data_IF_316571002523
#
_entry.id   IF_316571002523
#
_cell.length_a   1.000
_cell.length_b   1.000
_cell.length_c   1.000
_cell.angle_alpha   90.00
_cell.angle_beta   90.00
_cell.angle_gamma   90.00
#
_symmetry.space_group_name_H-M   'P 1'
#
loop_
_entity.id
_entity.type
_entity.pdbx_description
1 polymer ?
#
# COMPACT_ATOMS: atom_id res chain seq x y z
N UNK A 1 60.26 30.04 37.35
CA UNK A 1 59.85 28.61 37.48
C UNK A 1 60.68 27.74 36.52
N UNK A 2 61.03 26.49 36.51
CA UNK A 2 61.29 25.28 35.34
C UNK A 2 60.32 26.08 33.90
N UNK A 3 60.83 25.32 32.86
CA UNK A 3 62.09 24.91 32.89
C UNK A 3 62.26 24.91 31.01
N UNK A 4 63.86 25.29 30.33
CA UNK A 4 63.58 25.08 29.03
C UNK A 4 63.93 23.54 28.19
N UNK A 5 64.04 23.65 26.77
CA UNK A 5 64.62 21.86 26.03
C UNK A 5 63.28 21.54 25.73
N UNK A 6 62.94 21.81 24.01
CA UNK A 6 63.95 21.63 22.89
C UNK A 6 64.55 19.98 22.75
N UNK A 7 63.81 19.82 21.43
CA UNK A 7 64.26 19.17 19.82
C UNK A 7 63.38 19.03 19.31
N UNK A 8 63.88 19.09 17.80
CA UNK A 8 63.15 18.81 16.59
C UNK A 8 63.34 17.04 16.36
N UNK A 9 62.70 16.15 15.69
CA UNK A 9 62.78 15.00 14.68
C UNK A 9 61.38 15.00 13.87
N UNK A 10 62.06 14.97 12.19
CA UNK A 10 61.37 14.83 11.50
C UNK A 10 61.28 13.43 11.27
N UNK A 11 60.10 12.34 11.04
CA UNK A 11 60.38 11.28 10.27
C UNK A 11 58.50 11.23 9.43
N UNK A 12 59.64 11.11 8.34
CA UNK A 12 58.82 10.73 6.93
C UNK A 12 58.40 8.81 7.25
N UNK A 13 57.74 8.66 7.34
CA UNK A 13 57.16 6.83 6.61
C UNK A 13 55.83 6.49 6.12
N UNK A 14 56.05 5.79 5.00
CA UNK A 14 54.85 5.87 3.84
C UNK A 14 54.19 4.74 4.23
N UNK A 15 53.14 4.24 4.36
CA UNK A 15 52.31 3.33 4.38
C UNK A 15 51.03 3.40 3.77
N UNK A 16 49.90 3.19 2.52
CA UNK A 16 50.25 2.27 2.05
C UNK A 16 48.12 1.92 2.67
N UNK A 17 47.65 1.64 1.63
CA UNK A 17 46.80 0.98 1.20
C UNK A 17 45.87 0.00 2.14
N UNK A 18 44.36 1.35 1.98
CA UNK A 18 43.28 0.30 2.17
C UNK A 18 42.05 0.94 1.47
N UNK A 19 41.79 0.69 0.45
CA UNK A 19 40.37 1.14 -0.36
C UNK A 19 39.18 0.15 0.35
N UNK A 20 39.09 0.81 1.37
CA UNK A 20 37.59 0.59 1.86
C UNK A 20 36.75 1.52 0.67
N UNK A 21 36.05 0.67 -0.28
CA UNK A 21 35.09 1.02 -1.21
C UNK A 21 33.65 0.64 -0.66
N UNK A 22 33.09 1.77 0.07
CA UNK A 22 31.79 1.33 0.41
C UNK A 22 31.09 0.70 -0.61
N UNK A 23 30.86 -0.07 -0.63
CA UNK A 23 29.78 -0.67 -1.47
C UNK A 23 28.11 -0.37 -0.64
N UNK A 24 27.74 0.67 -0.52
CA UNK A 24 26.85 0.84 -0.53
C UNK A 24 25.59 0.39 -0.79
N UNK A 25 25.54 -1.05 -0.73
CA UNK A 25 24.22 -1.55 -0.98
C UNK A 25 22.89 -0.60 -1.01
N UNK A 26 22.10 -0.95 -2.02
CA UNK A 26 20.83 -0.52 -2.17
C UNK A 26 20.16 -0.37 -0.72
N UNK A 27 19.96 0.71 -0.27
CA UNK A 27 18.73 0.82 0.64
C UNK A 27 17.64 0.17 -0.04
N UNK A 28 17.02 -1.49 0.37
CA UNK A 28 15.86 -1.72 -0.16
C UNK A 28 14.43 -0.63 0.31
N UNK A 29 14.08 0.00 -0.57
CA UNK A 29 13.19 0.94 0.01
C UNK A 29 11.85 0.07 -0.73
N UNK A 30 10.54 0.41 0.29
CA UNK A 30 9.48 -0.38 0.12
C UNK A 30 9.07 0.20 -0.86
N UNK A 31 8.15 -0.52 -1.89
CA UNK A 31 7.93 -0.33 -3.32
C UNK A 31 6.29 0.70 -2.09
N UNK A 32 6.54 2.24 -2.50
CA UNK A 32 5.37 3.13 -1.90
C UNK A 32 4.47 2.66 -2.88
N UNK A 33 3.00 2.39 -2.36
CA UNK A 33 1.72 3.03 -3.51
C UNK A 33 1.32 4.27 -3.12
N UNK A 34 2.11 5.10 -4.29
CA UNK A 34 1.58 6.57 -4.19
C UNK A 34 0.04 7.11 -4.73
N UNK A 35 -0.43 7.29 -3.59
CA UNK A 35 -2.00 8.20 -3.36
C UNK A 35 -2.04 8.85 -5.12
N UNK A 36 -3.26 8.91 -5.43
CA UNK A 36 -3.82 9.47 -7.36
C UNK A 36 -4.82 10.35 -6.76
N UNK A 37 -5.97 9.61 -6.25
CA UNK A 37 -6.98 10.31 -5.88
C UNK A 37 -8.27 9.40 -5.18
N UNK A 38 -8.55 9.37 -4.85
CA UNK A 38 -10.01 8.85 -4.46
C UNK A 38 -11.45 9.80 -4.29
N UNK A 39 -12.73 9.59 -4.52
CA UNK A 39 -13.82 10.05 -4.19
C UNK A 39 -14.87 9.21 -3.60
N UNK A 40 -15.38 9.75 -2.33
CA UNK A 40 -16.43 8.91 -1.95
C UNK A 40 -18.22 9.52 -2.77
N UNK A 41 -18.90 9.10 -2.71
CA UNK A 41 -20.15 9.49 -3.56
C UNK A 41 -21.55 8.79 -2.74
N UNK A 42 -21.94 9.46 -3.07
CA UNK A 42 -23.46 8.46 -2.73
C UNK A 42 -23.91 8.43 -4.51
N UNK A 43 -25.06 7.01 -4.59
CA UNK A 43 -25.13 6.41 -5.81
C UNK A 43 -26.45 6.55 -5.73
N UNK A 44 -27.55 6.84 -7.05
CA UNK A 44 -29.19 6.23 -6.68
C UNK A 44 -29.76 5.29 -7.89
N UNK A 45 -28.99 4.33 -8.70
CA UNK A 45 -29.42 3.75 -10.16
C UNK A 45 -29.67 2.64 -9.76
N UNK A 46 -31.30 2.34 -9.35
CA UNK A 46 -31.68 1.43 -9.50
C UNK A 46 -32.85 0.58 -8.38
N UNK A 47 -32.05 0.65 -7.20
CA UNK A 47 -32.90 -0.45 -6.37
C UNK A 47 -32.15 0.02 -4.48
N UNK A 48 -31.15 0.52 -4.71
CA UNK A 48 -30.90 0.94 -2.79
C UNK A 48 -29.42 1.67 -3.09
N UNK A 49 -29.90 2.60 -2.33
CA UNK A 49 -28.72 4.26 -2.48
C UNK A 49 -28.14 3.85 -1.12
N UNK A 50 -26.61 4.15 -1.56
CA UNK A 50 -25.26 3.58 -1.08
C UNK A 50 -24.18 4.34 -0.68
N UNK A 51 -23.22 4.32 0.01
CA UNK A 51 -21.85 5.01 -0.15
C UNK A 51 -20.61 4.18 -0.79
N UNK A 52 -20.74 4.74 -1.85
CA UNK A 52 -19.66 4.42 -2.93
C UNK A 52 -18.09 5.10 -3.07
N UNK A 53 -17.04 4.02 -2.68
CA UNK A 53 -15.58 4.54 -2.84
C UNK A 53 -15.26 4.50 -4.17
N UNK A 54 -14.38 5.19 -4.44
CA UNK A 54 -13.32 5.42 -5.98
C UNK A 54 -12.40 5.79 -5.32
N UNK A 55 -11.21 4.92 -5.72
CA UNK A 55 -9.54 4.88 -5.78
C UNK A 55 -8.67 4.68 -6.79
N UNK A 56 -7.54 5.22 -6.96
CA UNK A 56 -6.40 5.33 -7.80
C UNK A 56 -5.15 5.29 -6.85
N UNK A 57 -4.57 4.41 -6.89
CA UNK A 57 -3.06 4.67 -6.41
C UNK A 57 -1.72 3.71 -7.69
N UNK A 58 -0.71 4.41 -7.73
CA UNK A 58 0.42 4.37 -8.84
C UNK A 58 1.55 3.62 -7.84
N UNK A 59 1.80 2.72 -8.76
CA UNK A 59 2.98 1.82 -8.15
C UNK A 59 3.75 1.17 -9.20
N UNK A 60 4.90 0.87 -8.92
CA UNK A 60 5.72 -0.11 -9.89
C UNK A 60 5.36 -1.58 -8.83
N UNK A 61 5.58 -2.91 -9.50
CA UNK A 61 5.61 -4.07 -8.93
C UNK A 61 6.95 -4.62 -8.46
N UNK A 62 7.53 -4.35 -7.44
CA UNK A 62 9.04 -5.17 -7.24
C UNK A 62 9.40 -6.43 -7.58
N UNK A 63 10.48 -6.42 -8.51
CA UNK A 63 11.11 -7.60 -9.28
C UNK A 63 10.95 -9.21 -8.43
N UNK A 64 11.38 -9.00 -7.20
CA UNK A 64 10.81 -9.86 -6.58
C UNK A 64 9.37 -10.73 -6.26
N UNK A 65 8.34 -9.60 -6.63
CA UNK A 65 7.03 -10.25 -6.51
C UNK A 65 6.80 -10.30 -7.73
N UNK A 66 7.47 -9.81 -8.81
CA UNK A 66 6.94 -10.82 -10.28
C UNK A 66 7.69 -11.35 -10.33
N UNK A 67 8.77 -12.30 -10.27
CA UNK A 67 9.37 -13.49 -10.35
C UNK A 67 8.48 -14.48 -8.93
N UNK A 68 7.98 -14.25 -8.16
CA UNK A 68 7.21 -14.74 -7.24
C UNK A 68 5.95 -15.02 -8.11
N UNK A 69 5.18 -14.07 -8.83
CA UNK A 69 3.77 -14.65 -9.84
C UNK A 69 4.20 -15.42 -10.66
N UNK A 70 5.38 -15.31 -11.45
CA UNK A 70 6.04 -16.66 -12.54
C UNK A 70 6.30 -17.64 -12.05
N UNK A 71 6.62 -17.65 -10.75
CA UNK A 71 6.87 -18.93 -9.72
C UNK A 71 5.46 -19.45 -9.48
N UNK A 72 4.46 -19.35 -9.68
CA UNK A 72 3.22 -19.39 -9.41
C UNK A 72 2.09 -19.27 -8.08
N UNK A 73 2.86 -17.91 -7.31
CA UNK A 73 2.97 -17.93 -6.17
C UNK A 73 1.89 -17.14 -6.40
N UNK A 74 0.71 -16.50 -5.90
CA UNK A 74 -0.85 -15.46 -5.84
C UNK A 74 -0.24 -14.15 -5.15
N UNK A 75 -0.05 -13.26 -5.52
CA UNK A 75 -0.55 -12.41 -4.55
C UNK A 75 -1.90 -11.90 -4.49
N UNK A 76 -2.33 -11.17 -3.52
CA UNK A 76 -3.61 -10.62 -2.70
C UNK A 76 -3.54 -9.43 -2.09
N UNK A 77 -3.88 -8.24 -3.33
CA UNK A 77 -3.98 -6.90 -3.21
C UNK A 77 -4.96 -6.74 -2.13
N UNK A 78 -4.99 -5.05 -1.03
CA UNK A 78 -6.08 -5.34 -0.83
C UNK A 78 -6.43 -3.64 -0.63
N UNK A 79 -7.58 -2.72 -0.61
CA UNK A 79 -7.75 -1.72 -0.66
C UNK A 79 -8.68 -1.93 1.12
N UNK A 80 -8.13 -1.32 1.55
CA UNK A 80 -8.91 -0.88 3.18
C UNK A 80 -9.44 0.14 3.13
N UNK A 81 -10.84 0.19 3.46
CA UNK A 81 -11.32 1.50 3.71
C UNK A 81 -12.25 1.45 5.42
N UNK A 82 -12.00 2.28 5.94
CA UNK A 82 -12.28 2.88 6.96
C UNK A 82 -13.48 4.44 7.38
N UNK A 83 -14.39 4.31 8.26
CA UNK A 83 -15.28 5.53 8.59
C UNK A 83 -15.01 5.59 10.17
N UNK A 84 -14.62 6.03 10.74
CA UNK A 84 -14.86 6.37 12.19
C UNK A 84 -15.90 7.70 12.84
N UNK A 85 -16.29 7.62 13.87
CA UNK A 85 -17.37 8.89 14.49
C UNK A 85 -15.76 9.34 15.39
N UNK A 86 -15.17 10.46 15.25
CA UNK A 86 -13.66 10.82 15.89
C UNK A 86 -14.07 11.49 17.25
N UNK A 87 -13.95 11.22 18.11
CA UNK A 87 -14.06 11.28 19.37
C UNK A 87 -13.42 11.77 20.54
N UNK A 88 -12.65 12.97 20.94
CA UNK A 88 -11.33 13.51 21.62
C UNK A 88 -11.51 12.93 23.43
N UNK A 89 -12.56 12.11 23.74
CA UNK A 89 -12.79 11.36 24.49
C UNK A 89 -12.57 9.81 24.89
N UNK A 90 -12.92 9.52 24.06
CA UNK A 90 -13.19 8.05 23.61
C UNK A 90 -12.18 7.09 22.58
N UNK A 91 -11.78 6.21 22.51
CA UNK A 91 -10.88 5.55 21.72
C UNK A 91 -12.06 5.20 20.50
N UNK A 92 -11.48 5.85 19.40
CA UNK A 92 -11.74 6.28 18.06
C UNK A 92 -12.14 4.73 17.77
N UNK A 93 -13.78 4.25 17.79
CA UNK A 93 -14.32 2.87 16.88
C UNK A 93 -14.78 3.13 15.63
N UNK A 94 -14.22 2.02 14.71
CA UNK A 94 -14.40 2.32 13.39
C UNK A 94 -15.88 1.87 13.12
N UNK A 95 -16.84 2.55 12.90
CA UNK A 95 -17.97 2.46 12.20
C UNK A 95 -18.19 1.48 11.19
N UNK A 96 -17.72 1.37 10.27
CA UNK A 96 -17.37 0.64 9.36
C UNK A 96 -15.77 0.54 8.90
N UNK A 97 -15.76 -0.55 8.15
CA UNK A 97 -14.46 -1.51 8.02
C UNK A 97 -14.68 -1.91 6.83
N UNK A 98 -14.20 -1.87 5.55
CA UNK A 98 -14.50 -2.34 4.54
C UNK A 98 -12.69 -2.88 3.84
N UNK A 99 -12.97 -4.39 2.97
CA UNK A 99 -11.81 -4.57 2.29
C UNK A 99 -11.90 -5.14 1.36
N UNK A 100 -11.89 -4.58 -0.17
CA UNK A 100 -11.67 -5.45 -1.22
C UNK A 100 -10.35 -5.87 -1.62
N UNK A 101 -10.52 -7.32 -1.65
CA UNK A 101 -9.41 -8.10 -2.15
C UNK A 101 -9.21 -8.72 -2.90
N UNK A 102 -8.17 -7.96 -4.17
CA UNK A 102 -8.03 -8.78 -5.37
C UNK A 102 -6.55 -9.58 -5.60
N UNK A 103 -7.24 -10.97 -6.10
CA UNK A 103 -6.41 -11.88 -6.33
C UNK A 103 -5.29 -11.96 -7.40
N UNK A 104 -4.18 -11.93 -7.46
CA UNK A 104 -3.67 -11.82 -9.00
C UNK A 104 -2.72 -13.23 -9.31
N UNK A 105 -2.52 -14.12 -10.06
CA UNK A 105 -1.41 -14.99 -10.23
C UNK A 105 -1.33 -15.40 -11.57
N UNK A 106 -0.05 -16.07 -11.59
CA UNK A 106 0.26 -15.86 -13.33
C UNK A 106 0.37 -17.86 -13.84
N UNK A 107 -0.48 -18.04 -14.49
CA UNK A 107 -0.51 -19.62 -14.83
C UNK A 107 0.13 -19.79 -15.63
N UNK A 108 1.04 -20.60 -15.78
CA UNK A 108 2.65 -21.35 -16.21
C UNK A 108 2.11 -21.73 -17.33
N UNK A 109 1.11 -22.59 -17.83
CA UNK A 109 1.03 -23.50 -18.69
C UNK A 109 0.19 -22.43 -19.83
N UNK A 110 -0.88 -21.79 -19.94
CA UNK A 110 -1.44 -20.45 -20.56
C UNK A 110 -0.52 -19.36 -20.55
N UNK A 111 0.20 -19.22 -19.97
CA UNK A 111 1.03 -18.14 -19.75
C UNK A 111 0.08 -16.75 -19.61
N UNK A 112 -0.48 -16.53 -18.81
CA UNK A 112 -1.46 -15.62 -18.80
C UNK A 112 -1.77 -15.34 -17.05
N UNK A 113 -2.09 -13.69 -16.80
CA UNK A 113 -2.51 -13.54 -15.90
C UNK A 113 -3.81 -13.53 -15.48
N UNK A 114 -4.30 -14.04 -14.17
CA UNK A 114 -5.59 -14.44 -13.64
C UNK A 114 -5.55 -13.90 -12.64
N UNK A 115 -6.78 -12.31 -12.76
CA UNK A 115 -7.21 -11.70 -11.16
C UNK A 115 -8.52 -12.31 -11.35
N UNK A 116 -9.14 -12.49 -9.85
CA UNK A 116 -9.89 -12.60 -9.35
C UNK A 116 -10.01 -11.79 -8.40
N UNK A 117 -11.70 -11.29 -7.83
CA UNK A 117 -12.52 -10.23 -6.67
C UNK A 117 -13.77 -10.69 -7.12
N UNK A 118 -14.55 -10.67 -5.87
CA UNK A 118 -15.66 -10.59 -5.74
C UNK A 118 -16.66 -11.80 -6.83
N UNK A 119 -16.35 -12.97 -7.16
CA UNK A 119 -16.56 -14.04 -8.16
C UNK A 119 -16.17 -13.88 -9.40
N UNK A 120 -16.09 -12.78 -9.58
CA UNK A 120 -15.49 -12.30 -11.26
C UNK A 120 -14.03 -13.17 -11.60
N UNK A 121 -13.72 -13.72 -12.29
CA UNK A 121 -12.38 -13.68 -12.78
C UNK A 121 -11.96 -13.44 -14.17
N UNK A 122 -10.93 -12.53 -14.18
CA UNK A 122 -10.68 -12.10 -15.49
C UNK A 122 -9.16 -12.82 -16.03
N UNK A 123 -9.01 -12.80 -17.53
CA UNK A 123 -7.57 -13.07 -17.76
C UNK A 123 -6.61 -12.07 -18.44
N UNK A 124 -5.84 -11.81 -18.69
CA UNK A 124 -4.76 -10.87 -19.42
C UNK A 124 -3.52 -11.84 -19.93
N UNK A 125 -3.20 -10.66 -21.45
CA UNK A 125 -2.05 -11.73 -21.58
C UNK A 125 -0.45 -10.95 -20.79
N UNK A 126 -0.96 -9.72 -20.26
CA UNK A 126 0.09 -9.51 -20.16
C UNK A 126 0.05 -8.37 -18.61
N UNK A 127 0.93 -8.24 -17.96
CA UNK A 127 0.87 -7.85 -16.41
C UNK A 127 0.23 -6.38 -16.57
N UNK A 128 0.63 -5.58 -17.37
CA UNK A 128 0.47 -4.25 -17.80
C UNK A 128 -0.81 -4.17 -17.89
N UNK A 129 -1.84 -4.85 -18.32
CA UNK A 129 -3.47 -4.87 -18.45
C UNK A 129 -3.60 -5.64 -17.64
N UNK A 130 -2.94 -6.35 -16.61
CA UNK A 130 -3.95 -6.44 -15.16
C UNK A 130 -3.65 -5.38 -13.91
N UNK A 131 -2.35 -4.42 -13.93
CA UNK A 131 -2.26 -4.03 -13.12
C UNK A 131 -2.93 -2.29 -12.74
N UNK A 132 -4.09 -2.00 -13.99
CA UNK A 132 -4.80 -1.00 -13.87
C UNK A 132 -6.39 -1.29 -12.85
N UNK A 133 -6.45 -2.92 -13.16
CA UNK A 133 -8.17 -3.60 -12.72
C UNK A 133 -7.46 -3.39 -10.87
N UNK A 134 -5.96 -3.58 -10.49
CA UNK A 134 -5.80 -3.51 -9.18
C UNK A 134 -5.17 -2.44 -8.37
N UNK A 135 -5.01 -1.28 -9.43
CA UNK A 135 -4.52 -0.21 -9.38
C UNK A 135 -5.67 1.34 -9.07
N UNK A 136 -7.05 1.14 -9.42
CA UNK A 136 -8.15 1.51 -9.55
C UNK A 136 -9.39 0.93 -9.36
N UNK A 137 -10.20 1.37 -8.44
CA UNK A 137 -11.62 1.18 -8.37
C UNK A 137 -12.09 2.20 -8.33
N UNK A 138 -13.40 1.78 -9.08
CA UNK A 138 -14.52 2.93 -9.64
C UNK A 138 -15.77 2.93 -9.17
N UNK A 139 -16.15 1.94 -8.39
CA UNK A 139 -17.70 2.01 -7.61
C UNK A 139 -17.56 0.95 -6.50
N UNK A 140 -16.74 1.03 -5.73
CA UNK A 140 -16.72 0.00 -4.48
C UNK A 140 -18.06 0.14 -3.65
N UNK A 141 -18.85 -0.17 -2.79
CA UNK A 141 -19.90 -0.17 -1.87
C UNK A 141 -19.08 -0.41 -0.92
N UNK A 142 -18.74 0.97 0.06
CA UNK A 142 -18.02 0.77 1.57
C UNK A 142 -19.31 0.70 2.37
N UNK A 143 -20.54 1.17 2.23
CA UNK A 143 -21.64 1.17 2.98
C UNK A 143 -23.25 1.80 3.01
N UNK A 144 -23.94 1.86 3.67
CA UNK A 144 -25.35 2.33 3.48
C UNK A 144 -25.41 3.64 2.99
N UNK A 145 -26.35 4.41 2.54
CA UNK A 145 -26.34 5.69 2.59
C UNK A 145 -26.55 6.64 3.72
N UNK A 146 -26.83 6.26 4.67
CA UNK A 146 -26.82 6.64 5.88
C UNK A 146 -25.67 6.56 6.67
N UNK A 147 -24.35 6.26 6.00
CA UNK A 147 -23.12 6.06 7.01
C UNK A 147 -22.52 7.04 7.53
N UNK A 148 -23.15 8.68 6.90
CA UNK A 148 -22.75 9.72 7.33
C UNK A 148 -24.02 10.67 7.47
N UNK A 149 -23.81 11.17 8.94
CA UNK A 149 -24.59 11.94 9.47
C UNK A 149 -24.39 13.38 9.52
N UNK A 150 -23.07 14.14 9.91
CA UNK A 150 -22.59 15.23 9.53
C UNK A 150 -21.00 14.50 9.44
N UNK A 151 -20.30 15.49 8.28
CA UNK A 151 -19.36 15.22 7.96
C UNK A 151 -18.19 15.82 9.23
N UNK A 152 -18.59 16.59 9.83
CA UNK A 152 -17.18 16.99 11.13
C UNK A 152 -17.37 16.34 12.07
N UNK A 153 -18.24 15.16 12.12
CA UNK A 153 -18.69 14.00 13.14
C UNK A 153 -17.56 12.72 12.35
N UNK A 154 -17.11 12.96 11.48
CA UNK A 154 -16.73 11.50 11.02
C UNK A 154 -15.23 11.60 10.06
N UNK A 155 -13.96 10.72 10.46
CA UNK A 155 -13.49 10.87 10.10
C UNK A 155 -13.32 9.56 8.74
N UNK A 156 -13.10 9.43 7.25
CA UNK A 156 -12.34 8.42 6.77
C UNK A 156 -10.84 8.07 6.23
N UNK A 157 -10.76 7.11 6.47
CA UNK A 157 -9.42 6.33 5.99
C UNK A 157 -9.60 5.33 4.65
N UNK A 158 -8.43 5.51 3.64
CA UNK A 158 -8.48 4.59 2.67
C UNK A 158 -6.62 4.26 2.63
N UNK A 159 -6.29 2.87 2.81
CA UNK A 159 -5.06 2.17 2.62
C UNK A 159 -5.01 1.06 1.29
N UNK A 160 -4.15 1.29 0.75
CA UNK A 160 -3.83 0.41 0.07
C UNK A 160 -2.65 -0.64 0.30
N UNK A 161 -2.42 -2.17 0.18
CA UNK A 161 -1.53 -2.82 0.49
C UNK A 161 -1.79 -4.32 -0.13
N UNK A 162 -0.20 -5.00 -0.16
CA UNK A 162 -0.04 -6.52 0.11
C UNK A 162 -0.57 -7.56 1.38
N UNK A 163 -0.75 -7.96 1.05
CA UNK A 163 -1.77 -9.13 2.26
C UNK A 163 -0.12 -9.97 2.34
N UNK A 164 0.25 -9.56 2.88
CA UNK A 164 1.39 -10.86 3.41
C UNK A 164 1.25 -11.80 3.76
N UNK A 165 0.40 -12.16 4.29
CA UNK A 165 0.35 -13.24 5.41
C UNK A 165 -0.76 -14.16 4.56
N UNK A 166 -0.88 -14.24 3.25
CA UNK A 166 -1.20 -14.65 2.31
C UNK A 166 -0.10 -15.26 1.46
N UNK A 167 0.93 -14.80 1.59
CA UNK A 167 2.47 -15.61 1.15
C UNK A 167 2.54 -16.87 1.48
N UNK A 168 3.43 -17.85 0.81
CA UNK A 168 4.13 -18.79 1.57
C UNK A 168 4.82 -18.72 2.91
N UNK A 169 4.87 -19.27 3.71
CA UNK A 169 5.73 -18.38 4.88
C UNK A 169 7.09 -18.71 4.90
N UNK A 170 7.67 -19.47 4.31
CA UNK A 170 9.18 -19.15 3.94
C UNK A 170 9.58 -17.67 3.38
N UNK A 171 8.89 -17.01 2.82
CA UNK A 171 8.80 -15.90 2.37
C UNK A 171 8.81 -14.07 3.35
N UNK A 172 7.52 -14.95 4.34
CA UNK A 172 7.06 -14.01 5.40
C UNK A 172 8.57 -13.82 6.34
N UNK A 173 9.46 -14.57 6.35
CA UNK A 173 10.57 -14.52 7.07
C UNK A 173 11.26 -13.43 6.52
N UNK A 174 11.71 -13.88 4.97
CA UNK A 174 12.53 -12.78 4.40
C UNK A 174 11.74 -11.00 4.70
N UNK A 175 10.82 -11.54 4.52
CA UNK A 175 9.88 -9.57 4.78
C UNK A 175 10.63 -8.87 6.09
N UNK A 176 11.23 -10.21 7.10
CA UNK A 176 11.60 -8.67 7.93
C UNK A 176 12.95 -8.09 8.15
N UNK A 177 13.64 -8.01 6.50
CA UNK A 177 14.80 -7.41 6.41
C UNK A 177 14.86 -6.73 4.86
N UNK A 178 13.92 -7.30 3.93
CA UNK A 178 14.25 -6.93 2.66
C UNK A 178 12.94 -6.59 2.36
N UNK A 179 12.52 -5.09 1.59
CA UNK A 179 11.50 -4.57 0.83
C UNK A 179 10.78 -5.02 0.01
N UNK A 180 11.62 -5.47 -0.79
CA UNK A 180 11.22 -6.21 -2.37
C UNK A 180 9.65 -7.13 -1.92
N UNK A 181 9.07 -7.99 -0.82
CA UNK A 181 8.23 -8.37 -0.64
C UNK A 181 7.20 -7.28 -0.10
N UNK A 182 6.99 -6.10 0.19
CA UNK A 182 6.18 -5.16 0.66
C UNK A 182 5.96 -4.20 -0.32
N UNK A 183 4.25 -4.24 -0.48
CA UNK A 183 4.02 -2.97 -0.94
C UNK A 183 2.97 -2.65 -0.54
N UNK A 184 2.51 -1.03 0.02
CA UNK A 184 1.86 -0.65 0.54
C UNK A 184 1.78 1.46 0.55
N UNK A 185 0.52 1.85 0.72
CA UNK A 185 0.85 2.78 1.09
C UNK A 185 0.69 3.12 2.77
N UNK A 186 0.76 4.58 3.07
CA UNK A 186 0.26 5.01 4.46
C UNK A 186 -1.09 4.94 4.37
N UNK A 187 -1.84 5.68 5.33
CA UNK A 187 -3.55 5.57 5.78
C UNK A 187 -3.52 7.05 5.02
N UNK A 188 -4.63 7.30 3.91
CA UNK A 188 -4.76 8.41 3.56
C UNK A 188 -5.90 9.02 4.31
N UNK A 189 -6.04 10.07 4.80
CA UNK A 189 -7.16 10.79 5.16
C UNK A 189 -7.86 11.14 3.80
N UNK A 190 -9.44 10.74 3.42
CA UNK A 190 -10.37 11.38 2.65
C UNK A 190 -11.51 12.49 3.06
N UNK A 191 -11.72 13.73 2.51
CA UNK A 191 -12.37 14.66 2.05
C UNK A 191 -14.08 13.91 2.34
N UNK A 192 -15.10 14.06 3.47
CA UNK A 192 -15.99 13.50 2.91
C UNK A 192 -16.42 15.02 2.04
N UNK A 193 -17.58 14.47 0.77
CA UNK A 193 -18.16 16.00 0.33
C UNK A 193 -19.58 15.43 1.43
N UNK A 194 -20.22 16.73 1.10
CA UNK A 194 -21.71 17.60 1.79
C UNK A 194 -22.51 16.84 0.64
N UNK A 195 -21.91 16.52 0.10
CA UNK A 195 -23.19 15.50 -1.07
C UNK A 195 -23.94 13.68 -0.74
N UNK A 196 -22.59 13.69 0.18
CA UNK A 196 -22.45 12.11 1.09
C UNK A 196 -23.32 12.14 2.39
N UNK A 197 -23.04 13.60 2.76
CA UNK A 197 -24.07 13.46 4.24
C UNK A 197 -25.40 13.29 3.97
N UNK A 198 -25.75 12.11 4.81
CA UNK A 198 -27.27 11.80 4.68
C UNK A 198 -28.08 13.48 5.30
N UNK A 199 -29.44 13.19 4.61
CA UNK A 199 -30.37 14.71 4.67
C UNK A 199 -30.83 14.74 6.65
N UNK A 200 -31.06 15.46 7.23
CA UNK A 200 -31.22 15.48 8.52
C UNK A 200 -32.80 14.92 8.43
N UNK A 201 -33.37 14.19 9.26
CA UNK A 201 -34.98 13.69 9.74
C UNK A 201 -35.14 15.00 10.51
#
# INVERSE_FOLDING_TARGET
>A
MYKATRRQTLKLALLAALGASSMTAPEARAADATFMRAALTLDEPGERSGLFLSSSFEFDLPQALSEALHRGIALYFVHEFRLYKERWYWIDKATIRCRFMIRLAFDPLTRRYRLSYNGLSLSFDTLEQALPYIKNIRRWRVGPSNAVRNAEDYAAELRFYLDTDKLPKPMQVVNTGSSDWTLTSDWIELPIPAEVIAPAE
#
